data_IF_753552227445
#
_entry.id   IF_753552227445
#
_cell.length_a   1.000
_cell.length_b   1.000
_cell.length_c   1.000
_cell.angle_alpha   90.00
_cell.angle_beta   90.00
_cell.angle_gamma   90.00
#
_symmetry.space_group_name_H-M   'P 1'
#
loop_
_entity.id
_entity.type
_entity.pdbx_description
1 polymer ?
#
# COMPACT_ATOMS: atom_id res chain seq x y z
N UNK A 1 -15.13 0.76 -2.60
CA UNK A 1 -15.27 1.98 -1.71
C UNK A 1 -14.26 2.07 -0.61
N UNK A 2 -12.93 0.51 -0.20
CA UNK A 2 -12.42 1.16 1.13
C UNK A 2 -11.36 2.49 0.60
N UNK A 3 -10.75 2.79 -0.72
CA UNK A 3 -10.19 3.14 -1.07
C UNK A 3 -10.41 4.78 -0.57
N UNK A 4 -12.26 4.71 -1.26
CA UNK A 4 -12.68 5.94 -1.16
C UNK A 4 -12.65 7.07 0.40
N UNK A 5 -12.66 5.83 1.48
CA UNK A 5 -12.84 6.17 2.68
C UNK A 5 -11.38 6.54 3.46
N UNK A 6 -10.03 5.91 2.65
CA UNK A 6 -8.99 6.24 2.98
C UNK A 6 -8.80 7.55 2.50
N UNK A 7 -8.92 8.23 0.91
CA UNK A 7 -8.99 9.30 0.86
C UNK A 7 -9.93 10.48 1.77
N UNK A 8 -11.09 10.06 2.01
CA UNK A 8 -11.46 11.00 3.07
C UNK A 8 -11.02 10.75 4.66
N UNK A 9 -10.29 9.39 4.95
CA UNK A 9 -9.69 9.56 5.97
C UNK A 9 -8.65 10.64 6.14
N UNK A 10 -7.57 10.75 4.86
CA UNK A 10 -6.55 11.68 4.21
C UNK A 10 -6.93 13.09 4.30
N UNK A 11 -8.28 13.59 3.82
CA UNK A 11 -8.68 14.36 3.96
C UNK A 11 -9.05 15.16 5.26
N UNK A 12 -9.47 14.13 5.93
CA UNK A 12 -9.94 14.63 8.05
C UNK A 12 -8.62 14.68 8.38
N UNK A 13 -7.66 14.23 8.08
CA UNK A 13 -6.30 13.99 9.00
C UNK A 13 -5.32 15.49 8.39
N UNK A 14 -5.79 16.24 7.17
CA UNK A 14 -4.91 17.52 7.01
C UNK A 14 -6.11 18.26 7.50
N UNK A 15 -7.28 18.43 7.51
CA UNK A 15 -7.71 19.04 8.03
C UNK A 15 -7.58 19.14 9.53
N UNK A 16 -6.91 18.42 10.08
CA UNK A 16 -6.90 18.58 11.77
C UNK A 16 -7.79 17.77 12.50
N UNK A 17 -8.61 16.56 11.98
CA UNK A 17 -9.39 16.37 12.12
C UNK A 17 -9.27 14.57 12.58
N UNK A 18 -8.46 14.41 13.48
CA UNK A 18 -7.57 12.85 13.39
C UNK A 18 -8.02 11.66 14.01
N UNK A 19 -9.18 12.44 14.94
CA UNK A 19 -9.82 11.27 15.45
C UNK A 19 -11.41 10.87 14.20
N UNK A 20 -11.87 11.66 13.64
CA UNK A 20 -12.44 11.39 12.74
C UNK A 20 -11.93 10.81 11.19
N UNK A 21 -10.73 11.31 10.87
CA UNK A 21 -9.84 10.30 10.36
C UNK A 21 -9.24 8.85 10.40
N UNK A 22 -9.33 8.40 11.88
CA UNK A 22 -9.17 6.96 12.69
C UNK A 22 -10.50 6.09 12.16
N UNK A 23 -11.42 7.28 12.77
CA UNK A 23 -12.92 6.53 12.42
C UNK A 23 -13.07 5.93 10.75
N UNK A 24 -12.67 6.60 9.87
CA UNK A 24 -12.91 6.56 8.56
C UNK A 24 -11.87 5.45 8.24
N UNK A 25 -10.47 5.26 8.67
CA UNK A 25 -10.10 4.89 8.54
C UNK A 25 -9.89 2.71 9.00
N UNK A 26 -10.65 2.77 10.51
CA UNK A 26 -10.95 1.64 10.72
C UNK A 26 -12.05 1.20 10.03
N UNK A 27 -13.55 2.16 9.70
CA UNK A 27 -14.08 1.48 8.19
C UNK A 27 -13.62 0.97 6.96
N UNK A 28 -12.63 1.99 6.35
CA UNK A 28 -12.05 1.57 5.59
C UNK A 28 -11.15 -0.26 5.71
N UNK A 29 -11.00 -0.21 6.64
CA UNK A 29 -10.07 -1.69 7.19
C UNK A 29 -10.84 -2.77 7.27
N UNK A 30 -12.21 -2.33 7.96
CA UNK A 30 -13.13 -3.47 8.06
C UNK A 30 -14.00 -3.64 6.65
N UNK A 31 -14.12 -2.90 5.89
CA UNK A 31 -14.38 -2.83 4.60
C UNK A 31 -13.61 -4.01 3.74
N UNK A 32 -12.46 -4.04 3.74
CA UNK A 32 -10.90 -4.68 3.21
C UNK A 32 -9.93 -4.50 3.60
N UNK A 33 -8.96 -5.55 4.42
CA UNK A 33 -8.20 -5.74 5.09
C UNK A 33 -6.78 -4.55 3.87
N UNK A 34 -7.46 -4.52 2.83
CA UNK A 34 -5.92 -4.34 1.82
C UNK A 34 -5.98 -2.40 2.29
N UNK A 35 -6.61 -1.99 3.31
CA UNK A 35 -6.82 -0.47 3.42
C UNK A 35 -5.87 -0.80 4.77
N UNK A 36 -4.55 -1.71 4.99
CA UNK A 36 -3.86 -1.71 6.09
C UNK A 36 -2.95 -1.31 5.90
N UNK A 37 -2.34 -0.69 4.26
CA UNK A 37 -1.06 0.13 3.75
C UNK A 37 -1.39 1.65 4.24
N UNK A 38 -2.63 2.14 4.35
CA UNK A 38 -3.33 3.73 4.94
C UNK A 38 -3.00 3.89 6.34
N UNK A 39 -2.42 2.55 6.88
CA UNK A 39 -2.46 3.10 8.74
C UNK A 39 -1.05 3.75 8.99
N UNK A 40 -0.06 3.00 8.70
CA UNK A 40 1.38 3.68 9.20
C UNK A 40 1.12 5.37 8.75
N UNK A 41 1.02 5.55 7.39
CA UNK A 41 1.36 7.01 7.07
C UNK A 41 0.82 7.54 7.65
N UNK A 42 -0.39 7.44 7.98
CA UNK A 42 -1.96 8.58 8.55
C UNK A 42 -1.49 8.80 10.03
N UNK A 43 -0.88 7.16 10.66
CA UNK A 43 -0.45 7.41 12.04
C UNK A 43 0.75 8.24 12.18
N UNK A 44 1.74 7.87 11.02
CA UNK A 44 3.14 9.29 11.44
C UNK A 44 2.72 10.30 11.00
N UNK A 45 1.74 10.98 10.28
CA UNK A 45 1.21 12.08 10.40
C UNK A 45 0.49 12.48 11.68
N UNK A 46 -0.30 12.16 11.83
CA UNK A 46 -0.95 12.00 13.39
C UNK A 46 -0.10 12.66 14.61
N UNK A 47 1.01 11.92 14.44
CA UNK A 47 1.84 11.89 15.79
C UNK A 47 3.12 13.06 14.89
N UNK A 48 3.60 13.36 13.77
CA UNK A 48 3.87 14.58 13.50
C UNK A 48 2.99 16.17 14.26
N UNK A 49 1.99 15.98 13.62
CA UNK A 49 1.13 17.14 13.87
C UNK A 49 0.52 17.28 15.37
N UNK A 50 0.11 16.30 15.81
CA UNK A 50 -0.55 16.19 16.88
C UNK A 50 0.14 15.63 17.85
N UNK A 51 1.15 14.88 18.03
CA UNK A 51 1.82 14.27 19.09
C UNK A 51 1.38 12.74 19.84
N UNK A 52 1.66 12.12 20.86
CA UNK A 52 1.38 11.28 21.36
C UNK A 52 0.01 11.60 21.78
N UNK A 53 -0.53 12.35 22.47
CA UNK A 53 -1.72 12.10 23.08
C UNK A 53 -2.94 12.18 21.80
N UNK A 54 -2.58 12.84 20.74
CA UNK A 54 -3.49 13.02 19.89
C UNK A 54 -3.52 11.92 19.01
N UNK A 55 -2.15 10.81 18.69
CA UNK A 55 -2.57 9.49 18.38
C UNK A 55 -3.24 8.41 19.20
N UNK A 56 -3.37 8.53 20.61
CA UNK A 56 -3.85 7.57 21.83
C UNK A 56 -5.14 7.98 21.86
N UNK A 57 -5.46 9.25 21.48
CA UNK A 57 -7.69 10.03 20.97
C UNK A 57 -8.19 8.99 19.43
N UNK A 58 -6.87 9.37 18.66
CA UNK A 58 -7.22 8.57 17.54
C UNK A 58 -7.32 7.27 17.25
N UNK A 59 -6.35 6.57 18.15
CA UNK A 59 -6.64 4.47 18.20
C UNK A 59 -7.87 4.64 19.43
N UNK A 60 -7.85 5.64 19.94
CA UNK A 60 -9.40 4.62 20.88
C UNK A 60 -10.42 5.23 20.21
N UNK A 61 -10.71 6.33 19.09
CA UNK A 61 -11.82 6.20 18.22
C UNK A 61 -11.82 5.19 17.27
N UNK A 62 -10.52 5.26 16.41
CA UNK A 62 -10.68 3.66 15.75
C UNK A 62 -10.89 2.54 16.24
N UNK A 63 -10.35 2.39 17.46
CA UNK A 63 -10.51 0.56 18.20
C UNK A 63 -12.13 1.30 18.69
N UNK A 64 -12.76 2.22 19.15
CA UNK A 64 -13.95 2.22 19.22
C UNK A 64 -15.17 1.99 18.23
N UNK A 65 -14.87 2.42 16.67
CA UNK A 65 -15.45 1.95 15.97
C UNK A 65 -15.28 0.78 15.24
N UNK A 66 -14.22 -0.03 15.58
CA UNK A 66 -13.99 -1.49 15.28
C UNK A 66 -14.93 -2.53 15.97
N UNK A 67 -14.94 -2.10 17.38
CA UNK A 67 -15.41 -2.84 18.34
C UNK A 67 -17.26 -2.87 17.96
N UNK A 68 -17.00 -1.69 17.64
CA UNK A 68 -18.92 -1.53 17.15
C UNK A 68 -19.42 -2.45 16.13
N UNK A 69 -18.45 -1.94 14.78
CA UNK A 69 -18.20 -3.00 13.67
C UNK A 69 -18.50 -4.59 13.80
N UNK A 70 -17.57 -4.92 14.87
CA UNK A 70 -17.93 -6.31 15.09
C UNK A 70 -19.28 -6.25 16.29
N UNK A 71 -19.76 -5.80 16.23
CA UNK A 71 -21.13 -6.17 17.34
C UNK A 71 -22.49 -7.15 16.62
N UNK A 72 -22.31 -6.87 15.65
CA UNK A 72 -23.46 -8.00 14.82
C UNK A 72 -23.16 -9.27 14.69
N UNK A 73 -21.51 -9.54 14.77
CA UNK A 73 -20.93 -10.66 14.26
C UNK A 73 -20.20 -11.67 15.48
N UNK A 74 -20.56 -11.12 16.75
CA UNK A 74 -20.37 -12.23 18.33
C UNK A 74 -20.92 -13.03 18.02
N UNK A 75 -22.43 -13.58 17.39
CA UNK A 75 -22.85 -14.27 17.06
C UNK A 75 -22.46 -15.99 16.15
N UNK A 76 -21.49 -15.31 15.42
CA UNK A 76 -20.57 -15.92 15.00
C UNK A 76 -18.90 -16.36 14.96
N UNK A 77 -18.66 -15.81 16.12
CA UNK A 77 -17.50 -16.19 16.54
C UNK A 77 -16.88 -14.39 16.49
N UNK A 78 -17.15 -13.67 16.08
CA UNK A 78 -16.64 -12.49 15.78
C UNK A 78 -15.40 -12.51 15.60
N UNK A 79 -14.55 -11.49 16.40
CA UNK A 79 -12.97 -11.59 15.72
C UNK A 79 -12.33 -12.74 15.95
N UNK A 80 -12.76 -13.56 16.81
CA UNK A 80 -11.54 -14.51 17.04
C UNK A 80 -11.97 -16.26 15.82
N UNK A 81 -13.43 -16.10 15.50
CA UNK A 81 -13.73 -16.54 14.03
C UNK A 81 -13.29 -15.92 13.26
N UNK A 82 -13.55 -15.00 12.71
CA UNK A 82 -12.71 -13.84 12.13
C UNK A 82 -10.97 -14.78 11.56
N UNK A 83 -10.19 -14.19 12.60
CA UNK A 83 -8.72 -14.72 12.70
C UNK A 83 -8.39 -16.01 12.50
N UNK A 84 -9.40 -16.90 12.53
CA UNK A 84 -9.27 -18.47 12.68
C UNK A 84 -9.44 -18.74 11.20
N UNK A 85 -10.50 -17.87 10.83
CA UNK A 85 -10.63 -18.52 9.08
C UNK A 85 -9.89 -17.36 8.10
N UNK A 86 -9.37 -16.17 8.79
CA UNK A 86 -7.74 -15.59 8.26
C UNK A 86 -6.49 -16.27 8.11
N UNK A 87 -6.68 -17.40 9.29
CA UNK A 87 -5.27 -18.06 9.62
C UNK A 87 -5.56 -19.93 8.45
N UNK A 88 -6.30 -20.01 8.38
CA UNK A 88 -6.89 -21.34 7.42
C UNK A 88 -6.40 -20.60 6.01
N UNK A 89 -7.34 -19.74 5.65
CA UNK A 89 -7.09 -19.23 3.93
C UNK A 89 -5.75 -18.49 3.83
N UNK A 90 -5.29 -17.88 4.49
CA UNK A 90 -3.66 -17.27 4.26
C UNK A 90 -2.45 -18.49 4.09
N UNK A 91 -2.73 -19.69 5.34
CA UNK A 91 -1.73 -20.09 5.56
C UNK A 91 -2.08 -22.17 4.67
N UNK A 92 -2.92 -21.72 4.26
CA UNK A 92 -3.42 -23.18 3.60
C UNK A 92 -3.77 -23.38 2.04
N UNK A 93 -5.02 -21.92 1.80
CA UNK A 93 -5.59 -22.09 0.58
C UNK A 93 -5.04 -20.88 -0.40
N UNK A 94 -5.01 -19.96 0.18
CA UNK A 94 -3.73 -18.88 -0.43
C UNK A 94 -2.49 -18.37 -0.17
N UNK A 95 -2.11 -19.37 0.10
CA UNK A 95 -0.33 -19.03 0.75
C UNK A 95 0.22 -19.37 -0.50
N UNK A 96 0.07 -18.53 -1.78
CA UNK A 96 0.98 -18.20 -2.97
C UNK A 96 1.93 -16.89 -2.75
N UNK A 97 3.09 -17.31 -3.26
CA UNK A 97 4.17 -16.00 -3.29
C UNK A 97 3.55 -14.97 -4.31
N UNK A 98 3.03 -14.75 -5.12
CA UNK A 98 2.57 -13.79 -5.72
C UNK A 98 1.42 -13.92 -7.18
N UNK A 99 0.38 -13.82 -6.97
CA UNK A 99 -0.86 -14.40 -7.84
C UNK A 99 -0.91 -13.32 -9.04
N UNK A 100 -0.17 -13.69 -9.89
CA UNK A 100 -0.27 -13.27 -11.20
C UNK A 100 -0.10 -11.65 -11.03
N UNK A 101 0.65 -11.02 -10.11
CA UNK A 101 0.89 -9.55 -10.04
C UNK A 101 2.52 -9.79 -10.16
N UNK A 102 2.39 -8.63 -11.33
CA UNK A 102 4.28 -7.83 -10.95
C UNK A 102 4.71 -7.25 -10.10
N UNK A 103 5.11 -8.41 -9.61
CA UNK A 103 6.11 -7.46 -8.27
C UNK A 103 7.37 -8.41 -7.77
N UNK A 104 8.06 -8.25 -6.71
CA UNK A 104 9.71 -8.57 -6.72
C UNK A 104 9.25 -10.70 -6.53
N UNK A 105 8.05 -10.96 -5.92
CA UNK A 105 7.64 -12.46 -5.60
C UNK A 105 7.33 -13.13 -6.99
N UNK A 106 6.74 -12.09 -7.72
CA UNK A 106 7.06 -12.87 -9.59
C UNK A 106 8.15 -12.91 -10.16
N UNK A 107 9.09 -12.61 -9.89
CA UNK A 107 10.56 -12.57 -9.93
C UNK A 107 10.72 -13.71 -9.32
N UNK A 108 10.87 -14.17 -8.37
CA UNK A 108 11.34 -15.60 -7.28
C UNK A 108 10.51 -16.65 -8.45
N UNK A 109 9.27 -16.22 -8.22
CA UNK A 109 8.49 -17.90 -9.41
C UNK A 109 8.53 -17.95 -10.56
N UNK A 110 8.88 -16.90 -11.23
CA UNK A 110 9.55 -16.60 -12.58
C UNK A 110 11.46 -17.68 -12.65
N UNK A 111 11.78 -16.70 -11.98
CA UNK A 111 13.31 -17.80 -11.94
C UNK A 111 13.39 -19.09 -11.10
N UNK A 112 12.12 -19.14 -10.22
CA UNK A 112 12.47 -20.65 -9.30
C UNK A 112 11.39 -21.78 -10.37
N UNK A 113 10.54 -21.40 -10.30
CA UNK A 113 9.37 -22.20 -11.26
C UNK A 113 8.84 -22.05 -12.47
N UNK A 114 9.33 -21.17 -13.30
CA UNK A 114 8.84 -20.77 -15.05
C UNK A 114 7.50 -19.77 -14.66
N UNK A 115 7.11 -19.46 -13.69
CA UNK A 115 5.71 -18.77 -13.81
C UNK A 115 4.71 -19.65 -12.50
N UNK A 116 5.23 -20.94 -12.27
CA UNK A 116 4.05 -21.79 -11.42
C UNK A 116 3.93 -21.06 -10.01
N UNK A 117 2.98 -21.64 -9.51
CA UNK A 117 2.71 -20.85 -8.20
C UNK A 117 3.76 -21.85 -7.28
N UNK A 118 4.06 -20.67 -6.07
CA UNK A 118 5.05 -21.22 -5.02
C UNK A 118 4.31 -21.01 -3.62
N UNK A 119 4.40 -21.69 -3.05
CA UNK A 119 3.92 -21.60 -1.37
C UNK A 119 4.64 -20.51 -1.05
N UNK A 120 4.04 -19.31 -0.28
CA UNK A 120 4.80 -18.77 0.11
C UNK A 120 5.42 -18.84 1.93
N UNK A 121 4.69 -19.96 2.40
CA UNK A 121 5.05 -20.73 3.80
C UNK A 121 6.00 -22.07 3.58
N UNK A 122 6.62 -21.74 2.13
CA UNK A 122 7.66 -22.70 1.93
C UNK A 122 9.23 -22.09 2.68
N UNK A 123 9.77 -22.64 3.66
CA UNK A 123 11.04 -22.12 4.24
C UNK A 123 12.06 -22.34 3.12
N UNK A 124 13.01 -20.95 3.89
CA UNK A 124 14.28 -20.33 2.66
C UNK A 124 15.06 -20.87 3.82
N UNK A 125 15.05 -20.69 5.29
CA UNK A 125 16.27 -21.05 6.17
C UNK A 125 15.98 -21.15 7.55
N UNK A 126 15.65 -22.72 7.84
CA UNK A 126 15.49 -22.55 9.29
C UNK A 126 14.03 -22.79 9.39
N UNK A 127 13.04 -21.91 10.21
CA UNK A 127 11.91 -21.65 10.36
C UNK A 127 11.34 -20.67 9.27
N UNK A 128 12.30 -19.64 9.04
CA UNK A 128 12.11 -18.44 7.77
C UNK A 128 11.34 -19.16 6.73
N UNK A 129 10.39 -18.54 6.70
CA UNK A 129 10.07 -18.57 5.11
C UNK A 129 9.81 -17.41 4.35
N UNK A 130 9.37 -17.48 2.96
CA UNK A 130 9.49 -16.57 1.80
C UNK A 130 7.96 -14.81 2.57
N UNK A 131 7.20 -15.97 3.28
CA UNK A 131 6.60 -14.90 3.66
C UNK A 131 6.79 -13.89 5.07
N UNK A 132 7.91 -14.32 5.49
CA UNK A 132 8.65 -13.90 6.95
C UNK A 132 9.26 -12.49 5.88
N UNK A 133 10.25 -12.97 5.08
CA UNK A 133 10.97 -12.15 4.49
C UNK A 133 10.07 -10.94 4.39
N UNK A 134 8.85 -11.15 3.10
CA UNK A 134 8.13 -9.75 2.89
C UNK A 134 7.37 -9.08 3.56
N UNK A 135 7.16 -9.92 5.28
CA UNK A 135 7.05 -9.03 6.21
C UNK A 135 7.97 -7.92 6.81
N UNK A 136 9.40 -8.47 6.49
CA UNK A 136 10.60 -7.86 7.17
C UNK A 136 10.77 -6.50 5.98
N UNK A 137 10.44 -6.62 4.58
CA UNK A 137 10.37 -5.97 3.93
C UNK A 137 9.95 -4.78 3.82
N UNK A 138 8.17 -5.59 3.74
CA UNK A 138 7.34 -3.72 4.00
C UNK A 138 7.31 -3.40 5.60
N UNK A 139 7.66 -3.93 6.57
CA UNK A 139 8.08 -2.99 7.66
C UNK A 139 9.05 -2.23 7.94
N UNK A 140 10.13 -2.65 7.51
CA UNK A 140 11.56 -1.59 7.03
C UNK A 140 10.69 -0.69 6.16
N UNK A 141 10.65 -0.91 4.65
CA UNK A 141 10.34 -0.40 4.00
C UNK A 141 8.72 1.11 4.34
N UNK A 142 7.82 0.60 5.44
CA UNK A 142 7.25 1.43 6.02
C UNK A 142 7.47 2.42 6.86
N UNK A 143 8.40 1.76 7.58
CA UNK A 143 8.97 2.25 8.90
C UNK A 143 9.82 3.73 7.78
N UNK A 144 10.69 3.61 6.38
CA UNK A 144 11.76 4.36 6.00
C UNK A 144 10.08 5.95 5.50
N UNK A 145 9.12 5.16 5.23
CA UNK A 145 8.00 6.16 4.73
C UNK A 145 7.51 7.23 5.77
N UNK A 146 7.11 5.90 7.48
CA UNK A 146 6.27 6.82 8.91
C UNK A 146 7.96 7.90 9.18
N UNK A 147 8.95 7.62 9.16
CA UNK A 147 9.95 8.70 9.59
C UNK A 147 10.24 9.67 8.36
N UNK A 148 9.62 9.49 7.04
CA UNK A 148 9.70 10.45 6.29
C UNK A 148 8.78 11.43 6.28
N UNK A 149 7.44 11.17 6.74
CA UNK A 149 6.63 11.66 7.14
C UNK A 149 6.07 12.63 8.48
N UNK A 150 7.20 11.62 9.01
CA UNK A 150 7.22 12.37 10.91
C UNK A 150 8.55 13.41 10.81
N UNK A 151 9.54 13.60 9.92
CA UNK A 151 10.07 14.95 9.74
C UNK A 151 9.92 15.78 9.17
N UNK A 152 9.12 15.87 8.08
CA UNK A 152 8.61 16.71 6.85
C UNK A 152 7.14 16.24 7.18
N UNK A 153 6.23 16.60 7.68
CA UNK A 153 4.70 16.76 7.45
C UNK A 153 4.32 17.85 6.89
N UNK A 154 4.24 17.79 5.41
CA UNK A 154 3.42 18.56 4.31
C UNK A 154 2.38 17.55 3.86
N UNK A 155 0.99 18.06 3.31
CA UNK A 155 -0.33 17.72 2.93
C UNK A 155 0.68 16.49 1.79
N UNK A 156 1.41 17.01 0.68
CA UNK A 156 2.23 16.40 -0.31
C UNK A 156 3.18 15.01 0.40
N UNK A 157 3.80 15.21 1.21
CA UNK A 157 4.05 14.02 1.88
C UNK A 157 3.49 13.10 2.88
N UNK A 158 2.27 13.19 2.63
CA UNK A 158 1.25 12.13 3.09
C UNK A 158 0.97 11.68 2.02
N UNK A 159 0.01 12.33 1.05
CA UNK A 159 -0.41 11.49 0.02
C UNK A 159 0.53 11.04 -0.71
N UNK A 160 1.74 11.48 -0.91
CA UNK A 160 2.75 10.45 -1.73
C UNK A 160 3.13 9.49 -0.72
N UNK A 161 3.22 9.70 0.69
CA UNK A 161 3.71 8.52 1.44
C UNK A 161 2.77 7.56 1.40
N UNK A 162 1.40 7.81 1.13
CA UNK A 162 -0.07 6.64 1.09
C UNK A 162 0.68 5.86 -0.18
N UNK A 163 0.78 6.61 -1.23
CA UNK A 163 0.81 6.09 -2.89
C UNK A 163 2.10 5.12 -2.47
N UNK A 164 2.95 5.06 -2.04
CA UNK A 164 4.49 4.54 -1.81
C UNK A 164 4.34 3.65 -1.08
N UNK A 165 3.73 3.85 -0.03
CA UNK A 165 2.96 2.32 1.14
C UNK A 165 2.26 1.55 0.67
N UNK A 166 1.09 1.76 0.01
CA UNK A 166 0.57 0.51 -1.25
C UNK A 166 1.52 0.25 -2.51
N UNK A 167 2.08 0.49 -2.67
CA UNK A 167 3.56 0.39 -3.58
C UNK A 167 4.50 -0.61 -2.88
N UNK A 168 4.81 -0.07 -2.14
CA UNK A 168 5.23 -1.10 -0.90
C UNK A 168 5.07 -2.79 -0.44
N UNK A 169 3.36 -2.32 0.18
CA UNK A 169 2.91 -3.48 0.27
C UNK A 169 2.74 -4.79 -1.25
N UNK A 170 2.47 -4.04 -1.66
CA UNK A 170 2.24 -4.25 -3.01
C UNK A 170 3.26 -5.31 -3.70
N UNK A 171 4.08 -4.44 -3.63
CA UNK A 171 5.53 -5.08 -4.50
C UNK A 171 6.12 -6.00 -3.33
N UNK A 172 6.56 -5.95 -2.05
CA UNK A 172 7.13 -6.75 -1.15
C UNK A 172 6.15 -7.22 0.11
N UNK A 173 4.67 -7.55 -0.35
CA UNK A 173 4.15 -8.49 0.34
C UNK A 173 4.03 -9.70 -0.11
N UNK A 174 3.72 -10.97 0.41
CA UNK A 174 3.20 -12.18 -0.24
C UNK A 174 1.96 -11.92 -0.74
N UNK A 175 1.09 -12.71 -1.41
CA UNK A 175 -0.29 -13.52 -1.38
C UNK A 175 -0.96 -11.56 -2.51
N UNK A 176 -0.18 -11.31 -2.78
CA UNK A 176 -0.51 -9.97 -3.75
C UNK A 176 -1.19 -10.26 -4.91
N UNK A 177 -2.51 -9.68 -5.26
CA UNK A 177 -3.24 -9.78 -6.68
C UNK A 177 -2.55 -8.33 -7.14
N UNK A 178 -2.76 -8.64 -8.85
CA UNK A 178 -2.65 -7.63 -9.14
C UNK A 178 -3.43 -6.15 -8.73
N UNK A 179 -4.60 -6.17 -9.12
CA UNK A 179 -5.67 -5.07 -8.33
C UNK A 179 -5.50 -4.47 -6.88
N UNK A 180 -4.34 -5.07 -5.94
CA UNK A 180 -4.07 -4.22 -5.01
C UNK A 180 -3.02 -3.26 -4.91
N UNK A 181 -2.37 -3.31 -6.19
CA UNK A 181 -1.82 -1.40 -6.14
C UNK A 181 -3.06 -0.39 -6.50
N UNK A 182 -4.14 -1.26 -7.13
CA UNK A 182 -4.83 0.33 -7.44
C UNK A 182 -5.26 1.60 -5.71
N UNK A 183 -5.26 1.39 -4.86
CA UNK A 183 -4.66 2.41 -4.06
C UNK A 183 -3.63 3.61 -4.55
N UNK A 184 -2.69 3.30 -5.00
CA UNK A 184 -1.92 4.07 -5.57
C UNK A 184 -2.15 4.99 -6.20
N UNK A 185 -3.27 4.60 -7.29
CA UNK A 185 -3.21 5.15 -7.82
C UNK A 185 -4.08 6.52 -7.85
N UNK A 186 -5.39 6.16 -7.38
CA UNK A 186 -5.49 6.91 -6.13
C UNK A 186 -5.31 8.21 -5.97
N UNK A 187 -3.75 7.85 -4.70
CA UNK A 187 -3.18 8.73 -4.10
C UNK A 187 -2.03 9.48 -5.72
N UNK A 188 -1.61 8.99 -5.67
CA UNK A 188 -0.73 9.34 -7.12
C UNK A 188 -1.54 10.91 -7.96
N UNK A 189 -2.63 10.40 -7.81
CA UNK A 189 -3.67 11.35 -9.02
C UNK A 189 -3.98 12.64 -8.20
N UNK A 190 -4.06 12.34 -7.19
CA UNK A 190 -4.34 13.76 -6.27
C UNK A 190 -2.77 15.08 -5.98
N UNK A 191 -2.00 14.64 -6.72
CA UNK A 191 -0.49 15.31 -6.73
C UNK A 191 -0.38 15.47 -8.59
N UNK A 192 -1.53 15.09 -9.17
CA UNK A 192 -0.87 15.34 -10.77
C UNK A 192 -0.73 16.60 -11.43
N UNK A 193 -0.54 17.76 -10.60
CA UNK A 193 -0.45 18.85 -10.54
C UNK A 193 1.48 19.09 -10.89
N UNK A 194 1.90 17.83 -10.33
CA UNK A 194 3.60 17.96 -9.62
C UNK A 194 4.20 17.38 -10.71
N UNK A 195 4.73 17.83 -11.91
CA UNK A 195 5.18 17.16 -13.52
C UNK A 195 6.07 16.13 -13.16
N UNK A 196 6.94 15.98 -11.85
CA UNK A 196 7.30 14.56 -11.54
C UNK A 196 6.86 13.71 -11.48
N UNK A 197 5.61 13.97 -10.40
CA UNK A 197 4.79 12.77 -9.81
C UNK A 197 3.43 12.03 -11.26
N UNK A 198 3.17 13.23 -11.96
CA UNK A 198 2.18 13.29 -13.13
C UNK A 198 2.60 11.93 -14.16
N UNK A 199 4.24 12.09 -14.19
CA UNK A 199 5.16 11.37 -15.00
C UNK A 199 4.93 9.81 -14.08
N UNK A 200 5.19 9.77 -12.70
CA UNK A 200 5.40 8.71 -12.08
C UNK A 200 3.95 8.16 -12.09
N UNK A 201 3.04 8.38 -11.91
CA UNK A 201 1.78 8.04 -11.94
C UNK A 201 0.83 7.64 -13.70
N UNK A 202 1.62 8.07 -14.37
CA UNK A 202 1.28 8.19 -15.99
C UNK A 202 1.79 6.85 -16.16
N UNK A 203 3.00 6.39 -16.01
CA UNK A 203 3.96 4.73 -15.88
C UNK A 203 3.14 4.01 -14.77
N UNK A 204 2.82 4.45 -13.48
CA UNK A 204 2.14 3.29 -12.89
C UNK A 204 0.97 2.77 -13.21
N UNK A 205 0.32 3.69 -14.07
CA UNK A 205 -1.27 3.43 -14.56
C UNK A 205 -0.68 2.75 -15.80
N UNK A 206 -0.01 2.73 -16.71
CA UNK A 206 0.76 1.64 -17.72
C UNK A 206 0.94 0.74 -17.42
N UNK A 207 1.83 0.50 -16.30
CA UNK A 207 1.98 -0.99 -15.84
C UNK A 207 1.36 -1.76 -15.29
N UNK A 208 0.68 -0.56 -14.27
CA UNK A 208 -0.63 -1.21 -13.54
C UNK A 208 -1.62 -1.76 -14.81
N UNK A 209 -2.55 -1.23 -15.47
CA UNK A 209 -2.96 -1.86 -16.67
C UNK A 209 -2.49 -3.26 -17.26
N UNK A 210 -1.79 -2.71 -18.33
CA UNK A 210 -0.82 -3.94 -18.41
C UNK A 210 -0.49 -4.93 -17.72
N UNK A 211 -0.01 -4.87 -16.44
CA UNK A 211 -0.45 -5.92 -14.97
C UNK A 211 -1.74 -6.43 -15.54
N UNK A 212 -2.64 -5.59 -15.14
CA UNK A 212 -4.19 -6.24 -14.82
C UNK A 212 -4.72 -7.04 -16.76
N UNK A 213 -4.45 -6.39 -17.81
CA UNK A 213 -4.64 -7.60 -18.89
C UNK A 213 -4.38 -8.54 -18.80
N UNK A 214 -2.38 -8.77 -18.29
CA UNK A 214 -2.04 -9.71 -18.56
C UNK A 214 -2.63 -11.15 -17.47
N UNK A 215 -3.02 -10.77 -16.17
CA UNK A 215 -3.24 -11.24 -15.24
C UNK A 215 -4.78 -12.29 -15.36
N UNK A 216 -5.54 -10.97 -16.17
CA UNK A 216 -7.07 -11.69 -16.65
C UNK A 216 -7.07 -11.07 -17.93
N UNK A 217 -6.59 -11.66 -18.76
CA UNK A 217 -6.99 -11.38 -20.33
C UNK A 217 -8.44 -11.29 -20.61
N UNK A 218 -9.30 -10.47 -21.24
CA UNK A 218 -11.08 -10.05 -21.87
C UNK A 218 -10.80 -11.20 -23.15
N UNK A 219 -9.50 -11.63 -23.32
CA UNK A 219 -9.66 -12.32 -24.84
C UNK A 219 -8.90 -12.88 -25.33
N UNK A 220 -8.68 -14.04 -25.79
CA UNK A 220 -7.41 -14.54 -26.05
C UNK A 220 -6.21 -14.27 -26.73
N UNK A 221 -6.42 -13.28 -27.90
CA UNK A 221 -5.38 -12.38 -28.52
C UNK A 221 -4.72 -11.56 -27.51
N UNK A 222 -5.67 -11.12 -26.66
CA UNK A 222 -4.63 -10.31 -25.36
C UNK A 222 -4.12 -11.45 -24.24
N UNK A 223 -4.04 -12.27 -24.26
CA UNK A 223 -3.79 -13.49 -23.44
C UNK A 223 -2.31 -13.66 -24.27
N UNK A 224 -2.43 -13.73 -25.46
CA UNK A 224 -0.93 -13.94 -26.25
C UNK A 224 -0.26 -12.69 -26.76
N UNK A 225 -0.27 -11.47 -26.49
CA UNK A 225 0.37 -10.70 -26.72
C UNK A 225 0.82 -10.13 -25.58
N UNK A 226 -0.17 -9.99 -23.84
CA UNK A 226 0.43 -9.97 -22.81
C UNK A 226 -0.08 -11.22 -22.10
N UNK A 227 1.18 -11.85 -22.10
CA UNK A 227 1.82 -12.66 -21.18
C UNK A 227 1.88 -12.39 -20.15
N UNK A 228 1.11 -12.75 -18.63
CA UNK A 228 1.67 -12.56 -17.26
C UNK A 228 3.15 -13.38 -17.37
N UNK A 229 3.46 -14.09 -17.85
CA UNK A 229 4.76 -15.53 -17.46
C UNK A 229 5.73 -14.65 -18.81
N UNK A 230 7.21 -15.31 -18.23
CA UNK A 230 8.38 -14.86 -18.99
C UNK A 230 9.08 -13.62 -19.36
N UNK A 231 9.71 -13.15 -20.18
CA UNK A 231 10.26 -11.83 -20.46
C UNK A 231 9.33 -10.92 -19.89
N UNK A 232 8.21 -10.92 -20.37
CA UNK A 232 7.13 -9.55 -20.53
C UNK A 232 6.85 -9.72 -18.74
N UNK A 233 6.74 -10.58 -18.04
CA UNK A 233 6.38 -10.85 -16.42
C UNK A 233 7.37 -9.95 -15.85
N UNK A 234 8.54 -10.39 -16.11
CA UNK A 234 9.96 -9.89 -15.84
C UNK A 234 10.47 -8.37 -15.88
N UNK A 235 9.86 -8.16 -17.06
CA UNK A 235 9.67 -6.60 -17.74
C UNK A 235 9.05 -5.73 -16.35
N UNK A 236 7.46 -6.30 -16.70
CA UNK A 236 6.80 -5.38 -15.71
C UNK A 236 6.79 -5.45 -14.32
N UNK A 237 7.47 -6.28 -13.47
CA UNK A 237 7.79 -6.60 -12.06
C UNK A 237 8.91 -5.70 -11.96
N UNK A 238 10.06 -5.39 -12.68
CA UNK A 238 11.07 -4.13 -12.49
C UNK A 238 10.49 -3.11 -12.86
N UNK A 239 9.88 -3.00 -13.59
CA UNK A 239 8.95 -1.66 -13.99
C UNK A 239 8.13 -0.99 -12.14
N UNK A 240 7.79 -2.30 -12.34
CA UNK A 240 6.86 -1.68 -10.71
C UNK A 240 7.63 -1.78 -9.33
N UNK A 241 8.97 -2.62 -9.61
CA UNK A 241 10.13 -1.81 -8.21
C UNK A 241 10.58 -0.84 -8.82
N UNK A 242 11.19 -0.36 -9.82
CA UNK A 242 11.16 1.05 -10.01
C UNK A 242 10.15 2.29 -9.93
N UNK A 243 9.27 1.95 -10.19
CA UNK A 243 7.60 2.84 -9.57
C UNK A 243 8.20 2.69 -8.05
N UNK A 244 7.75 2.00 -7.19
CA UNK A 244 7.81 1.63 -5.95
C UNK A 244 9.02 2.41 -5.44
N UNK A 245 10.20 2.51 -5.91
CA UNK A 245 11.49 2.89 -4.97
C UNK A 245 11.34 4.36 -5.81
N UNK A 246 11.01 4.83 -6.88
CA UNK A 246 10.85 6.42 -7.54
C UNK A 246 9.82 7.15 -6.61
N UNK A 247 8.73 6.77 -6.62
CA UNK A 247 7.61 7.01 -5.02
C UNK A 247 8.67 7.20 -4.02
N UNK A 248 9.15 6.27 -3.12
CA UNK A 248 9.52 6.66 -2.03
C UNK A 248 11.04 7.79 -2.37
N UNK A 249 11.87 7.70 -2.93
CA UNK A 249 12.61 8.67 -3.73
C UNK A 249 12.18 9.84 -3.50
N UNK A 250 10.66 10.15 -4.32
CA UNK A 250 10.12 11.10 -4.54
C UNK A 250 9.47 12.04 -3.02
N UNK A 251 9.11 11.14 -1.66
CA UNK A 251 9.06 11.68 -1.11
C UNK A 251 10.17 12.22 -0.35
N UNK A 252 11.33 11.49 -0.17
CA UNK A 252 12.82 12.31 -0.02
C UNK A 252 13.23 13.36 -0.25
N UNK A 253 12.53 13.82 -1.67
CA UNK A 253 12.90 15.02 -2.35
C UNK A 253 12.30 16.13 -1.69
N UNK A 254 12.94 17.74 -1.46
CA UNK A 254 12.63 18.38 -1.02
C UNK A 254 11.73 19.16 -2.00
N UNK A 255 10.43 20.02 -1.66
CA UNK A 255 9.46 20.72 -2.37
C UNK A 255 10.27 21.60 -2.80
N UNK A 256 10.19 22.42 -4.42
CA UNK A 256 10.99 23.07 -5.03
C UNK A 256 10.62 24.52 -4.46
N UNK A 257 9.63 24.76 -3.54
CA UNK A 257 9.14 25.93 -3.43
C UNK A 257 10.00 26.35 -2.07
N UNK A 258 10.45 25.68 -1.35
CA UNK A 258 11.33 26.13 -0.36
C UNK A 258 12.86 27.61 -0.80
N UNK A 259 12.80 27.66 -2.15
CA UNK A 259 13.94 28.27 -2.74
C UNK A 259 13.51 29.95 -2.66
N UNK A 260 12.57 30.19 -3.08
CA UNK A 260 11.85 31.56 -3.23
C UNK A 260 10.92 32.17 -2.24
N UNK A 261 10.93 32.31 -0.58
CA UNK A 261 10.20 33.46 -0.30
C UNK A 261 11.38 33.91 -0.40
N UNK A 262 11.86 35.09 -0.65
CA UNK A 262 12.67 36.73 -0.21
C UNK A 262 12.43 37.06 0.83
N UNK A 263 12.38 37.65 1.79
CA UNK A 263 12.48 38.45 2.77
C UNK A 263 12.05 39.71 2.30
N UNK A 264 10.67 40.18 2.31
CA UNK A 264 10.30 40.95 1.85
C UNK A 264 10.80 41.87 3.50
N UNK A 265 12.26 43.01 3.19
CA UNK A 265 11.43 44.35 3.85
C UNK A 265 10.45 45.09 3.94
N UNK A 266 10.55 45.47 5.28
CA UNK A 266 9.04 46.09 5.48
C UNK A 266 8.54 47.07 4.63
N UNK A 267 7.38 48.05 4.73
CA UNK A 267 7.44 49.02 5.89
C UNK A 267 7.08 48.68 7.12
#
# INVERSE_FOLDING_TARGET
MYVALAVAATLLALGKRPAWAAVLLALSLMTKPQALPFVVPIAAWIWATGGPSTVARAAAAGAATTVVLWLPFIGSGGPAGYISNLSTYQAEVFNILSVRAWNVWWLVQEAAAGGAFIADGTPILGPVTWRHIGYGLVGLLELVIAIVIARNPTPRTLVLGLAASVLVVFGFATQMHERYAFGALAFLTLLIETPRIRWLGAAFGAVFTANLLAAVPPTPWIAQVLPVEGPLGIAGSIAMLAITFGAIQALGAAPPDRAAAPSRPGP
#
